data_IF_837296383795
#
_entry.id   IF_837296383795
#
_cell.length_a   1.000
_cell.length_b   1.000
_cell.length_c   1.000
_cell.angle_alpha   90.00
_cell.angle_beta   90.00
_cell.angle_gamma   90.00
#
_symmetry.space_group_name_H-M   'P 1'
#
loop_
_entity.id
_entity.type
_entity.pdbx_description
1 polymer ?
#
# COMPACT_ATOMS: atom_id res chain seq x y z
N UNK A 1 -7.95 19.68 11.98
CA UNK A 1 -6.58 19.33 11.50
C UNK A 1 -6.34 17.80 11.27
N UNK A 2 -5.14 17.85 10.31
CA UNK A 2 -4.33 16.22 9.98
C UNK A 2 -2.91 16.34 10.58
N UNK A 3 -2.96 14.96 11.43
CA UNK A 3 -2.17 14.62 12.35
C UNK A 3 -1.53 13.32 11.28
N UNK A 4 -0.66 13.95 10.86
CA UNK A 4 0.55 13.43 9.72
C UNK A 4 1.84 12.38 10.87
N UNK A 5 1.80 11.49 10.45
CA UNK A 5 2.88 10.91 11.59
C UNK A 5 4.12 10.82 10.77
N UNK A 6 5.14 10.75 10.83
CA UNK A 6 6.39 10.45 10.46
C UNK A 6 7.12 8.95 10.49
N UNK A 7 7.35 8.23 9.45
CA UNK A 7 7.41 6.72 9.04
C UNK A 7 8.50 6.41 9.35
N UNK A 8 9.38 7.21 8.38
CA UNK A 8 11.05 7.06 7.92
C UNK A 8 10.98 8.00 6.73
N UNK A 9 12.47 8.19 6.54
CA UNK A 9 13.49 8.55 5.32
C UNK A 9 12.67 7.65 4.16
N UNK A 10 12.60 8.66 2.82
CA UNK A 10 12.34 7.81 1.98
C UNK A 10 13.79 7.16 1.71
N UNK A 11 15.13 7.34 1.57
CA UNK A 11 16.19 6.72 2.10
C UNK A 11 16.28 5.20 2.54
N UNK A 12 15.17 5.31 3.66
CA UNK A 12 14.75 3.98 4.06
C UNK A 12 14.32 2.97 3.46
N UNK A 13 13.44 3.10 2.40
CA UNK A 13 12.89 2.54 1.72
C UNK A 13 13.41 1.85 0.23
N UNK A 14 14.10 0.50 0.12
CA UNK A 14 15.05 0.06 -0.75
C UNK A 14 14.27 0.59 -2.22
N UNK A 15 14.76 0.78 -3.14
CA UNK A 15 14.55 1.57 -4.52
C UNK A 15 13.90 0.46 -5.00
N UNK A 16 12.53 0.40 -5.51
CA UNK A 16 11.84 -0.43 -6.08
C UNK A 16 11.75 -1.83 -5.01
N UNK A 17 11.52 -1.15 -3.81
CA UNK A 17 11.56 -2.05 -2.42
C UNK A 17 10.26 -1.87 -1.62
N UNK A 18 9.72 -2.03 -0.34
CA UNK A 18 8.94 -1.39 0.31
C UNK A 18 9.41 -1.55 2.29
N UNK A 19 8.69 -1.24 3.00
CA UNK A 19 8.86 -1.10 4.13
C UNK A 19 7.53 -1.15 4.78
N UNK A 20 7.32 -2.31 5.85
CA UNK A 20 5.90 -2.19 6.72
C UNK A 20 5.79 -1.00 7.83
N UNK A 21 4.98 -0.88 8.08
CA UNK A 21 4.77 0.05 9.01
C UNK A 21 3.55 -0.30 10.02
N UNK A 22 3.73 -0.53 11.20
CA UNK A 22 2.72 -1.21 12.14
C UNK A 22 2.11 -0.21 12.88
N UNK A 23 0.79 -0.80 13.17
CA UNK A 23 -0.20 0.29 13.77
C UNK A 23 -0.94 -0.22 14.89
N UNK A 24 -1.89 0.68 15.50
CA UNK A 24 -2.11 0.11 16.94
C UNK A 24 -3.06 -1.22 16.73
N UNK A 25 -4.05 -0.77 15.41
CA UNK A 25 -4.97 -2.41 15.38
C UNK A 25 -5.10 -2.19 13.67
N UNK A 26 -5.42 -3.72 12.95
CA UNK A 26 -5.33 -4.02 11.88
C UNK A 26 -4.16 -4.38 11.06
N UNK A 27 -4.57 -4.83 9.95
CA UNK A 27 -3.33 -5.17 9.54
C UNK A 27 -1.85 -4.15 9.09
N UNK A 28 -1.18 -4.89 9.05
CA UNK A 28 0.07 -3.51 8.91
C UNK A 28 -0.21 -3.08 7.66
N UNK A 29 0.76 -1.67 7.21
CA UNK A 29 1.04 -0.79 5.90
C UNK A 29 2.13 -1.00 5.53
N UNK A 30 1.93 -1.24 4.15
CA UNK A 30 3.40 -1.21 3.44
C UNK A 30 3.32 -0.25 2.36
N UNK A 31 4.37 0.62 2.43
CA UNK A 31 5.04 1.77 1.86
C UNK A 31 5.80 1.58 1.01
N UNK A 32 5.72 1.38 -0.30
CA UNK A 32 6.52 1.40 -1.57
C UNK A 32 7.30 2.40 -2.23
N UNK A 33 8.73 2.52 -3.08
CA UNK A 33 9.31 3.07 -3.36
C UNK A 33 9.41 2.94 -5.16
N UNK A 34 9.13 3.70 -5.71
CA UNK A 34 9.00 3.30 -7.47
C UNK A 34 10.48 3.64 -7.63
N UNK A 35 11.19 3.11 -8.93
CA UNK A 35 12.16 3.33 -9.46
C UNK A 35 12.38 4.96 -9.77
N UNK A 36 11.70 5.77 -9.47
CA UNK A 36 11.55 7.81 -10.00
C UNK A 36 11.32 7.94 -8.49
N UNK A 37 11.30 6.79 -7.69
CA UNK A 37 11.60 7.90 -6.03
C UNK A 37 10.23 7.61 -5.81
N UNK A 38 8.86 7.90 -6.30
CA UNK A 38 7.49 8.11 -5.79
C UNK A 38 7.61 6.99 -4.32
N UNK A 39 6.57 7.37 -3.50
CA UNK A 39 6.11 6.79 -2.67
C UNK A 39 4.59 6.52 -2.45
N UNK A 40 4.61 5.27 -2.43
CA UNK A 40 2.85 4.86 -2.47
C UNK A 40 2.60 3.89 -0.95
N UNK A 41 1.56 4.05 -0.38
CA UNK A 41 0.95 3.51 0.83
C UNK A 41 -0.48 1.88 1.01
N UNK A 42 0.11 1.14 0.64
CA UNK A 42 -1.25 0.23 0.82
C UNK A 42 -1.20 -0.50 2.34
N UNK A 43 -2.32 -1.09 2.24
CA UNK A 43 -2.89 -2.01 2.84
C UNK A 43 -1.80 -3.18 2.80
N UNK A 44 -1.05 -4.08 3.81
CA UNK A 44 -0.03 -5.04 3.12
C UNK A 44 -0.84 -6.50 3.40
N UNK A 45 -1.69 -6.14 2.22
CA UNK A 45 -2.47 -7.29 1.96
C UNK A 45 -3.03 -7.47 0.89
N UNK A 46 -2.85 -8.68 -0.16
CA UNK A 46 -3.56 -8.77 -1.11
C UNK A 46 -4.93 -8.95 -1.32
N UNK A 47 -5.55 -8.17 -2.02
CA UNK A 47 -6.72 -8.96 -2.39
C UNK A 47 -7.18 -9.99 -2.33
N UNK A 48 -6.39 -10.95 -2.93
CA UNK A 48 -6.83 -11.99 -3.35
C UNK A 48 -6.72 -13.02 -2.53
N UNK A 49 -5.72 -13.38 -1.91
CA UNK A 49 -5.09 -14.47 -0.56
C UNK A 49 -4.61 -14.01 0.53
N UNK A 50 -4.85 -12.63 0.98
CA UNK A 50 -4.19 -11.82 1.91
C UNK A 50 -2.61 -12.25 1.98
N UNK A 51 -1.93 -12.32 0.85
CA UNK A 51 -0.43 -12.39 1.00
C UNK A 51 -0.12 -11.14 1.08
N UNK A 52 1.21 -10.69 1.50
CA UNK A 52 2.15 -9.61 2.02
C UNK A 52 2.87 -8.72 0.90
N UNK A 53 1.62 -8.11 0.31
CA UNK A 53 2.15 -7.29 -1.09
C UNK A 53 4.08 -6.92 -0.73
N UNK A 54 4.03 -6.21 0.68
CA UNK A 54 5.43 -5.94 0.92
C UNK A 54 6.57 -6.81 0.60
N UNK A 55 6.15 -8.28 0.39
CA UNK A 55 7.20 -9.16 -0.30
C UNK A 55 7.05 -8.86 -1.68
N UNK A 56 6.43 -8.47 -2.38
CA UNK A 56 6.10 -8.37 -3.78
C UNK A 56 7.27 -7.95 -4.75
N UNK A 57 7.11 -7.87 -5.81
CA UNK A 57 8.01 -7.09 -6.76
C UNK A 57 7.38 -5.72 -7.36
N UNK A 58 8.23 -4.77 -7.04
CA UNK A 58 7.38 -3.17 -7.23
C UNK A 58 8.24 -3.23 -9.16
N UNK A 59 7.19 -2.84 -9.84
CA UNK A 59 7.88 -2.12 -11.24
C UNK A 59 6.71 -1.12 -11.71
N UNK A 60 6.98 -0.55 -12.40
CA UNK A 60 6.16 0.98 -12.51
C UNK A 60 5.71 1.12 -11.30
N UNK A 61 4.34 1.52 -11.45
CA UNK A 61 3.55 2.24 -10.47
C UNK A 61 2.64 1.05 -9.99
N UNK A 62 3.05 -0.22 -9.82
CA UNK A 62 2.50 -1.52 -9.50
C UNK A 62 3.50 -2.45 -8.54
N UNK A 63 2.35 -3.17 -7.92
CA UNK A 63 3.40 -4.58 -6.88
C UNK A 63 2.93 -5.84 -7.64
N UNK A 64 3.67 -6.64 -7.99
CA UNK A 64 3.12 -7.83 -8.04
C UNK A 64 3.19 -9.07 -6.63
N UNK A 65 1.97 -9.26 -6.22
CA UNK A 65 1.57 -10.08 -5.06
C UNK A 65 2.46 -11.50 -5.42
N UNK A 66 3.62 -11.74 -4.01
CA UNK A 66 3.96 -13.01 -4.23
C UNK A 66 3.54 -14.11 -3.91
N UNK A 67 2.51 -14.18 -3.99
CA UNK A 67 1.13 -15.42 -3.83
C UNK A 67 0.78 -16.22 -5.51
N UNK A 68 0.42 -15.17 -6.27
CA UNK A 68 -0.07 -15.69 -7.32
C UNK A 68 -0.12 -14.76 -8.69
N UNK A 69 1.36 -13.44 -8.15
CA UNK A 69 1.38 -12.45 -9.29
C UNK A 69 0.18 -11.89 -9.72
N UNK A 70 -0.66 -11.51 -8.65
CA UNK A 70 -1.71 -10.51 -8.95
C UNK A 70 -0.89 -9.19 -8.87
N UNK A 71 -1.03 -8.20 -10.14
CA UNK A 71 -0.34 -7.27 -9.89
C UNK A 71 -1.83 -5.61 -9.89
N UNK A 72 -1.05 -5.82 -8.53
CA UNK A 72 -1.84 -4.01 -7.82
C UNK A 72 -1.23 -2.87 -8.23
N UNK A 73 -2.31 -2.11 -8.39
CA UNK A 73 -1.57 -0.45 -8.88
C UNK A 73 -0.89 0.22 -7.61
N UNK A 74 -0.13 0.72 -7.05
CA UNK A 74 0.60 1.29 -5.92
C UNK A 74 -0.54 2.62 -5.75
N UNK A 75 -1.14 3.12 -7.05
CA UNK A 75 -1.68 4.39 -6.69
C UNK A 75 -3.58 4.05 -6.33
N UNK A 76 -4.09 3.23 -6.86
CA UNK A 76 -5.28 3.02 -6.85
C UNK A 76 -5.69 2.11 -5.69
N UNK A 77 -4.57 0.65 -5.72
CA UNK A 77 -4.52 -0.21 -4.67
C UNK A 77 -5.70 -1.62 -5.47
N UNK A 78 -5.81 -1.14 -6.94
CA UNK A 78 -6.81 -2.00 -7.60
C UNK A 78 -6.15 -3.17 -8.09
N UNK A 79 -6.52 -4.12 -8.73
CA UNK A 79 -5.84 -5.79 -9.55
C UNK A 79 -6.13 -5.15 -10.27
N UNK A 80 -5.03 -5.61 -11.40
CA UNK A 80 -4.81 -4.83 -12.77
C UNK A 80 -5.77 -6.70 -13.53
N UNK A 81 -6.58 -5.73 -14.44
CA UNK A 81 -7.26 -7.31 -15.27
C UNK A 81 -5.98 -8.55 -15.53
N UNK A 82 -6.70 -9.38 -15.76
CA UNK A 82 -8.05 -9.80 -15.56
C UNK A 82 -8.32 -9.95 -13.85
N UNK A 83 -7.56 -9.49 -13.64
CA UNK A 83 -8.37 -9.95 -11.79
C UNK A 83 -8.72 -8.91 -11.35
N UNK A 84 -9.93 -8.83 -10.44
CA UNK A 84 -10.38 -8.46 -9.64
C UNK A 84 -10.44 -8.21 -8.19
N UNK A 85 -10.59 -7.09 -7.81
CA UNK A 85 -10.13 -6.69 -6.30
C UNK A 85 -9.55 -5.63 -6.09
N UNK A 86 -9.22 -5.36 -4.53
CA UNK A 86 -9.19 -3.87 -4.84
C UNK A 86 -8.35 -4.02 -2.83
N UNK A 87 -7.10 -3.03 -2.92
CA UNK A 87 -6.73 -3.09 -0.86
C UNK A 87 -6.80 -1.59 -1.06
N UNK A 88 -6.90 -1.13 0.36
CA UNK A 88 -7.33 0.00 0.96
C UNK A 88 -5.42 0.95 0.75
N UNK A 89 -5.75 2.13 0.27
CA UNK A 89 -4.60 2.73 -0.26
C UNK A 89 -4.74 4.12 1.23
N UNK A 90 -3.34 4.24 1.46
CA UNK A 90 -2.84 5.28 2.76
C UNK A 90 -2.63 6.68 2.25
N UNK A 91 -2.65 7.38 2.37
CA UNK A 91 -2.54 9.14 1.67
C UNK A 91 -0.80 9.33 2.15
N UNK A 92 0.11 9.54 1.07
CA UNK A 92 1.54 10.04 1.42
C UNK A 92 1.89 10.79 0.99
N UNK A 93 2.92 11.53 2.31
CA UNK A 93 3.12 12.95 2.21
C UNK A 93 4.68 12.90 2.61
N UNK A 94 5.38 13.93 1.70
CA UNK A 94 6.45 13.86 1.51
C UNK A 94 7.12 14.89 1.68
N UNK A 95 7.97 15.18 2.61
CA UNK A 95 8.49 16.66 3.24
C UNK A 95 9.73 16.12 3.87
N UNK A 96 10.78 17.08 3.38
CA UNK A 96 12.27 17.09 3.52
C UNK A 96 12.78 15.66 3.65
N UNK A 97 12.44 14.55 2.45
CA UNK A 97 13.12 13.16 2.06
C UNK A 97 12.20 12.35 3.34
N UNK A 98 11.08 12.73 4.22
CA UNK A 98 10.73 12.12 5.16
C UNK A 98 9.40 11.72 4.52
N UNK A 99 8.67 10.25 5.08
CA UNK A 99 7.89 9.67 4.48
C UNK A 99 6.85 10.06 5.56
N UNK A 100 5.35 10.27 5.10
CA UNK A 100 4.52 11.19 6.30
C UNK A 100 2.76 10.52 6.00
N UNK A 101 2.25 9.51 6.40
CA UNK A 101 1.08 8.93 6.64
C UNK A 101 -0.06 9.55 7.96
N UNK A 102 -1.07 9.35 6.65
CA UNK A 102 -2.37 10.45 7.67
C UNK A 102 -2.65 9.30 9.15
N UNK A 103 -2.19 9.92 10.21
CA UNK A 103 -2.68 9.17 11.79
C UNK A 103 -4.21 8.90 11.21
N UNK A 104 -5.33 10.05 11.24
CA UNK A 104 -6.07 9.52 11.62
C UNK A 104 -6.80 8.07 10.39
N UNK A 105 -6.00 8.11 9.39
CA UNK A 105 -6.05 6.75 8.34
C UNK A 105 -5.48 5.56 8.81
N UNK A 106 -4.62 5.84 9.84
CA UNK A 106 -3.68 4.62 10.72
C UNK A 106 -4.82 4.27 11.30
N UNK A 107 -5.51 4.85 11.86
CA UNK A 107 -6.09 4.46 13.04
C UNK A 107 -7.59 3.76 12.76
N UNK A 108 -8.22 4.52 11.67
CA UNK A 108 -9.46 4.12 11.08
C UNK A 108 -9.49 3.05 9.75
N UNK A 109 -8.96 3.02 9.12
CA UNK A 109 -8.95 2.38 7.49
C UNK A 109 -8.83 1.14 7.95
N UNK A 110 -9.62 0.68 7.25
CA UNK A 110 -9.13 -1.09 8.15
C UNK A 110 -8.69 -2.20 9.08
N UNK A 111 -9.47 -1.20 10.15
CA UNK A 111 -8.36 -1.57 11.29
C UNK A 111 -8.85 -2.94 11.76
N UNK A 112 -10.24 -3.48 11.22
CA UNK A 112 -11.05 -4.02 11.59
C UNK A 112 -11.70 -4.89 10.39
N UNK A 113 -10.75 -4.74 8.80
CA UNK A 113 -11.07 -5.86 8.12
C UNK A 113 -10.66 -7.36 8.11
N UNK A 114 -12.02 -7.21 7.99
CA UNK A 114 -12.65 -9.16 7.41
C UNK A 114 -11.67 -9.59 6.14
N UNK A 115 -11.03 -10.85 6.52
CA UNK A 115 -10.17 -11.32 5.25
C UNK A 115 -11.45 -11.37 4.11
N UNK A 116 -11.19 -10.36 3.57
CA UNK A 116 -11.86 -10.18 2.39
C UNK A 116 -11.78 -9.37 1.36
N UNK A 117 -11.80 -10.10 -0.18
CA UNK A 117 -12.21 -9.26 -0.96
C UNK A 117 -12.90 -8.44 -1.63
N UNK A 118 -12.39 -7.00 -1.53
CA UNK A 118 -13.08 -5.78 -1.60
C UNK A 118 -13.79 -5.77 -3.03
N UNK A 119 -14.69 -5.27 -3.50
CA UNK A 119 -15.28 -5.37 -4.78
C UNK A 119 -14.83 -4.99 -5.63
N UNK A 120 -15.50 -5.06 -6.88
CA UNK A 120 -14.29 -4.86 -7.70
C UNK A 120 -13.82 -3.62 -8.14
N UNK A 121 -13.06 -3.31 -8.65
CA UNK A 121 -12.12 -1.87 -8.92
C UNK A 121 -12.83 -0.79 -10.00
N UNK A 122 -13.11 -0.15 -9.45
CA UNK A 122 -13.55 0.89 -10.36
C UNK A 122 -12.99 1.81 -11.01
N UNK A 123 -12.63 1.01 -12.36
CA UNK A 123 -11.72 1.61 -13.25
C UNK A 123 -12.29 2.16 -14.33
N UNK A 124 -12.33 3.70 -13.49
CA UNK A 124 -12.75 4.99 -14.53
C UNK A 124 -11.94 5.05 -15.86
N UNK A 125 -12.42 4.86 -16.77
CA UNK A 125 -11.50 5.51 -18.04
C UNK A 125 -10.89 3.99 -18.81
#
# INVERSE_FOLDING_TARGET
>A
MSDWKTICAVSDIPVLGSRRVQRAQGPQVAVFRTADDQVFALLDRCPHKAGPLSQGIVFGKAVACPLHNWTIGLDTGCAREPDDGRTPTFTVRIEQGQVLLNQAELDTVATDLPPVKAGPCNRVG
#
